data_IF_487633887147
#
_entry.id   IF_487633887147
#
_cell.length_a   1.000
_cell.length_b   1.000
_cell.length_c   1.000
_cell.angle_alpha   90.00
_cell.angle_beta   90.00
_cell.angle_gamma   90.00
#
_symmetry.space_group_name_H-M   'P 1'
#
loop_
_entity.id
_entity.type
_entity.pdbx_description
1 polymer ?
#
# COMPACT_ATOMS: atom_id res chain seq x y z
N UNK A 1 -21.22 15.80 26.64
CA UNK A 1 -22.27 14.60 25.64
C UNK A 1 -21.53 13.82 24.52
N UNK A 2 -20.85 12.75 24.49
CA UNK A 2 -20.37 12.70 23.56
C UNK A 2 -21.10 11.87 22.38
N UNK A 3 -21.34 12.56 21.07
CA UNK A 3 -22.00 11.42 20.21
C UNK A 3 -21.37 10.68 19.42
N UNK A 4 -21.14 9.24 19.48
CA UNK A 4 -20.58 8.41 18.95
C UNK A 4 -20.94 8.12 17.59
N UNK A 5 -20.43 8.65 17.14
CA UNK A 5 -20.95 8.40 15.19
C UNK A 5 -20.67 6.92 14.93
N UNK A 6 -21.86 6.27 14.89
CA UNK A 6 -21.25 5.06 14.45
C UNK A 6 -20.82 4.96 13.43
N UNK A 7 -19.88 4.04 13.34
CA UNK A 7 -19.14 3.51 11.65
C UNK A 7 -19.95 3.77 10.30
N UNK A 8 -21.27 3.03 10.67
CA UNK A 8 -22.76 3.44 9.11
C UNK A 8 -22.90 4.67 8.63
N UNK A 9 -22.73 5.67 10.19
CA UNK A 9 -23.06 7.13 9.67
C UNK A 9 -21.84 7.29 9.10
N UNK A 10 -20.77 7.53 9.61
CA UNK A 10 -19.53 7.86 8.46
C UNK A 10 -19.66 7.45 7.34
N UNK A 11 -19.49 6.62 7.04
CA UNK A 11 -19.62 5.64 5.36
C UNK A 11 -20.90 6.18 4.93
N UNK A 12 -22.10 6.59 5.48
CA UNK A 12 -22.98 7.33 4.64
C UNK A 12 -22.52 8.79 4.14
N UNK A 13 -21.76 9.43 4.86
CA UNK A 13 -21.52 11.13 4.70
C UNK A 13 -20.59 10.73 3.99
N UNK A 14 -19.47 9.74 3.49
CA UNK A 14 -18.66 10.20 2.69
C UNK A 14 -19.13 9.54 1.24
N UNK A 15 -20.04 8.99 1.48
CA UNK A 15 -21.08 8.18 -0.18
C UNK A 15 -21.87 9.42 -0.81
N UNK A 16 -22.15 10.71 0.20
CA UNK A 16 -23.15 11.54 -0.33
C UNK A 16 -22.32 12.78 -0.99
N UNK A 17 -21.25 12.17 -0.80
CA UNK A 17 -20.09 13.48 -1.63
C UNK A 17 -19.53 13.46 -2.89
N UNK A 18 -19.83 11.88 -3.45
CA UNK A 18 -19.37 11.38 -4.46
C UNK A 18 -20.70 11.11 -5.60
N UNK A 19 -22.23 11.65 -5.76
CA UNK A 19 -23.24 11.47 -6.90
C UNK A 19 -23.20 13.12 -7.54
N UNK A 20 -22.42 13.93 -7.60
CA UNK A 20 -22.51 14.82 -8.46
C UNK A 20 -21.08 14.88 -9.49
N UNK A 21 -22.29 14.50 -10.59
CA UNK A 21 -21.61 14.64 -11.99
C UNK A 21 -20.82 16.03 -12.16
N UNK A 22 -19.76 16.32 -11.64
CA UNK A 22 -19.38 17.73 -12.04
C UNK A 22 -18.01 17.13 -13.47
N UNK A 23 -18.21 17.52 -14.76
CA UNK A 23 -16.78 17.47 -15.75
C UNK A 23 -16.52 18.65 -15.00
N UNK A 24 -15.01 18.72 -14.41
CA UNK A 24 -14.11 19.24 -13.93
C UNK A 24 -12.79 18.63 -15.37
N UNK A 25 -12.78 20.49 -15.48
CA UNK A 25 -11.63 20.53 -16.41
C UNK A 25 -10.25 20.32 -15.70
N UNK A 26 -8.93 19.59 -16.36
CA UNK A 26 -7.78 19.05 -15.61
C UNK A 26 -6.72 20.00 -15.08
N UNK A 27 -7.13 21.23 -15.31
CA UNK A 27 -6.59 22.43 -14.36
C UNK A 27 -7.04 22.95 -12.94
N UNK A 28 -8.22 22.19 -12.84
CA UNK A 28 -8.69 23.17 -11.36
C UNK A 28 -8.60 21.78 -10.22
N UNK A 29 -8.00 20.57 -10.58
CA UNK A 29 -7.57 19.78 -9.31
C UNK A 29 -6.93 19.95 -8.40
N UNK A 30 -5.57 20.88 -8.83
CA UNK A 30 -4.55 21.38 -7.76
C UNK A 30 -4.57 22.41 -7.12
N UNK A 31 -5.88 22.66 -6.94
CA UNK A 31 -6.09 24.04 -6.24
C UNK A 31 -6.82 24.00 -4.75
N UNK A 32 -7.56 22.60 -4.91
CA UNK A 32 -8.54 22.67 -3.65
C UNK A 32 -7.51 22.04 -3.06
N UNK A 33 -6.86 22.53 -2.28
CA UNK A 33 -6.29 22.38 -0.97
C UNK A 33 -7.10 22.94 -0.10
N UNK A 34 -7.69 21.70 0.37
CA UNK A 34 -8.78 22.90 1.95
C UNK A 34 -8.22 23.46 2.72
N UNK A 35 -8.08 24.29 2.74
CA UNK A 35 -7.94 25.41 4.04
C UNK A 35 -8.43 24.80 5.07
N UNK A 36 -8.30 24.10 5.95
CA UNK A 36 -8.19 23.47 7.04
C UNK A 36 -8.01 24.41 8.08
N UNK A 37 -9.31 25.11 8.80
CA UNK A 37 -9.12 25.26 9.85
C UNK A 37 -8.47 24.98 11.34
N UNK A 38 -7.45 25.66 11.83
CA UNK A 38 -5.99 25.39 12.00
C UNK A 38 -6.74 24.38 13.76
N UNK A 39 -7.68 23.43 13.83
CA UNK A 39 -7.96 23.13 14.61
C UNK A 39 -8.36 21.61 14.40
N UNK A 40 -7.36 21.10 13.21
CA UNK A 40 -7.66 20.11 12.57
C UNK A 40 -6.52 18.53 13.16
N UNK A 41 -6.59 17.47 13.27
CA UNK A 41 -5.24 17.25 13.52
C UNK A 41 -4.75 16.35 12.22
N UNK A 42 -5.31 17.13 11.64
CA UNK A 42 -4.93 16.23 10.40
C UNK A 42 -3.85 17.60 9.27
N UNK A 43 -2.73 17.72 9.79
CA UNK A 43 -1.69 18.94 9.49
C UNK A 43 -1.45 19.32 8.02
N UNK A 44 -1.34 17.88 7.16
CA UNK A 44 -1.16 17.58 5.93
C UNK A 44 -1.64 16.59 5.41
N UNK A 45 -2.58 16.62 3.78
CA UNK A 45 -2.75 15.87 3.06
C UNK A 45 -2.11 15.76 1.29
N UNK A 46 -1.68 14.48 1.08
CA UNK A 46 -0.60 14.85 -0.22
C UNK A 46 -1.46 13.68 -0.59
N UNK A 47 -1.71 13.23 -2.58
CA UNK A 47 -1.83 12.25 -2.99
C UNK A 47 -0.42 10.78 -2.74
N UNK A 48 -1.08 9.89 -2.78
CA UNK A 48 -0.03 8.68 -2.27
C UNK A 48 0.90 8.34 -3.74
N UNK A 49 2.19 8.44 -3.50
CA UNK A 49 3.05 8.00 -4.23
C UNK A 49 3.82 6.84 -3.95
N UNK A 50 4.65 5.87 -5.17
CA UNK A 50 5.50 5.22 -4.42
C UNK A 50 6.48 5.41 -4.52
N UNK A 51 7.46 5.24 -3.73
CA UNK A 51 7.44 5.13 -2.29
C UNK A 51 6.48 6.55 -1.67
N UNK A 52 6.01 6.21 -0.82
CA UNK A 52 5.27 7.28 -0.42
C UNK A 52 6.65 8.02 0.69
N UNK A 53 5.92 9.79 0.43
CA UNK A 53 6.71 10.40 1.16
C UNK A 53 6.65 10.23 2.68
N UNK A 54 7.81 10.40 3.54
CA UNK A 54 7.89 10.34 4.71
C UNK A 54 8.37 11.49 5.27
N UNK A 55 8.17 11.84 7.01
CA UNK A 55 8.90 12.78 7.63
C UNK A 55 10.00 12.21 8.50
N UNK A 56 11.09 12.53 8.71
CA UNK A 56 12.17 12.47 9.16
C UNK A 56 11.70 11.89 10.91
N UNK A 57 11.87 10.48 11.36
CA UNK A 57 12.94 9.78 11.03
C UNK A 57 12.96 8.99 9.75
N UNK A 58 11.95 8.40 9.10
CA UNK A 58 11.41 7.86 8.07
C UNK A 58 12.05 7.78 6.81
N UNK A 59 12.85 7.26 6.34
CA UNK A 59 13.32 7.04 4.68
C UNK A 59 12.60 7.33 3.65
N UNK A 60 11.79 6.30 3.61
CA UNK A 60 10.34 6.27 2.84
C UNK A 60 9.38 5.25 3.60
N UNK A 61 7.97 5.01 3.20
CA UNK A 61 7.32 4.08 2.99
C UNK A 61 6.61 3.47 1.31
N UNK A 62 6.44 2.21 1.56
CA UNK A 62 5.84 1.30 0.35
C UNK A 62 4.64 0.96 1.14
N UNK A 63 3.79 0.89 0.34
CA UNK A 63 2.14 0.39 0.48
C UNK A 63 1.79 -0.54 -1.10
N UNK A 64 1.56 -1.94 -0.31
CA UNK A 64 1.82 -3.28 -1.32
C UNK A 64 0.15 -4.02 -1.07
N UNK A 65 -0.54 -3.81 -2.53
CA UNK A 65 -1.83 -4.38 -1.90
C UNK A 65 -1.60 -5.66 -3.27
N UNK A 66 -1.81 -6.76 -3.04
CA UNK A 66 -1.54 -7.86 -3.95
C UNK A 66 -2.51 -9.04 -3.91
N UNK A 67 -3.25 -9.37 -4.88
CA UNK A 67 -4.29 -10.86 -5.21
C UNK A 67 -3.62 -11.66 -5.48
N UNK A 68 -2.76 -12.31 -4.76
CA UNK A 68 -1.96 -13.43 -5.38
C UNK A 68 -3.43 -14.33 -5.36
N UNK A 69 -2.53 -15.41 -7.09
CA UNK A 69 -3.69 -16.42 -7.16
C UNK A 69 -2.77 -17.28 -5.96
N UNK A 70 -3.41 -18.84 -5.98
CA UNK A 70 -2.77 -20.10 -5.14
C UNK A 70 -1.67 -20.09 -5.75
N UNK A 71 -0.67 -20.24 -4.65
CA UNK A 71 0.44 -21.32 -4.73
C UNK A 71 0.57 -22.47 -5.79
N UNK A 72 1.84 -22.31 -6.24
CA UNK A 72 2.70 -23.51 -6.73
C UNK A 72 2.98 -24.65 -6.16
N UNK A 73 3.68 -25.59 -6.58
CA UNK A 73 5.00 -26.57 -5.74
C UNK A 73 5.81 -25.82 -5.57
N UNK A 74 6.39 -25.17 -6.49
CA UNK A 74 7.62 -23.88 -6.24
C UNK A 74 7.67 -22.91 -5.57
N UNK A 75 6.38 -22.63 -4.63
CA UNK A 75 5.87 -21.60 -3.67
C UNK A 75 5.73 -20.39 -4.78
N UNK A 76 5.80 -20.39 -5.62
CA UNK A 76 5.32 -19.60 -6.80
C UNK A 76 3.58 -18.99 -6.83
N UNK A 77 3.10 -18.06 -7.67
CA UNK A 77 1.91 -17.86 -7.83
C UNK A 77 1.31 -19.08 -9.00
N UNK A 78 -0.01 -19.74 -8.86
CA UNK A 78 -0.46 -20.51 -9.70
C UNK A 78 -1.20 -19.91 -10.99
N UNK A 79 -0.01 -19.14 -11.78
CA UNK A 79 -0.52 -18.30 -13.06
C UNK A 79 0.69 -18.38 -14.19
N UNK A 80 0.30 -17.56 -15.17
CA UNK A 80 1.12 -17.54 -16.32
C UNK A 80 2.16 -16.43 -15.69
N UNK A 81 3.38 -16.33 -15.73
CA UNK A 81 3.67 -14.67 -15.54
C UNK A 81 4.30 -14.33 -16.91
N UNK A 82 4.07 -14.64 -18.21
CA UNK A 82 3.91 -14.05 -19.72
C UNK A 82 3.78 -12.76 -19.47
N UNK A 83 4.33 -12.25 -20.01
CA UNK A 83 4.15 -10.45 -19.82
C UNK A 83 4.49 -9.88 -18.54
N UNK A 84 4.98 -10.40 -17.85
CA UNK A 84 5.23 -9.72 -16.62
C UNK A 84 7.38 -9.49 -17.04
N UNK A 85 7.37 -8.00 -16.27
CA UNK A 85 8.58 -7.68 -16.14
C UNK A 85 9.50 -8.38 -14.90
N UNK A 86 9.80 -10.16 -15.05
CA UNK A 86 10.51 -10.67 -14.04
C UNK A 86 11.54 -9.87 -13.30
N UNK A 87 11.60 -10.07 -12.16
CA UNK A 87 12.74 -8.82 -11.36
C UNK A 87 12.21 -7.62 -11.09
N UNK A 88 11.53 -7.18 -11.71
CA UNK A 88 11.28 -5.56 -11.53
C UNK A 88 9.99 -5.36 -12.07
N UNK A 89 8.86 -6.17 -11.67
CA UNK A 89 7.15 -6.33 -11.96
C UNK A 89 6.69 -5.31 -10.79
N UNK A 90 6.18 -4.33 -10.84
CA UNK A 90 5.61 -3.50 -10.40
C UNK A 90 4.38 -2.96 -10.95
N UNK A 91 3.98 -3.78 -11.90
CA UNK A 91 3.01 -3.11 -12.75
C UNK A 91 1.60 -3.24 -12.28
N UNK A 92 1.10 -4.16 -11.36
CA UNK A 92 -0.10 -4.87 -10.67
C UNK A 92 -0.55 -5.41 -11.90
N UNK A 93 -0.38 -5.88 -12.82
CA UNK A 93 -0.88 -6.62 -13.44
C UNK A 93 -1.68 -7.82 -13.19
N UNK A 94 -3.29 -7.93 -13.55
CA UNK A 94 -3.90 -9.41 -12.95
C UNK A 94 -4.21 -8.59 -11.47
N UNK A 95 -3.91 -7.86 -10.73
CA UNK A 95 -3.84 -7.56 -9.50
C UNK A 95 -2.75 -7.77 -8.27
N UNK A 96 -1.60 -8.32 -8.81
CA UNK A 96 -0.46 -8.63 -8.38
C UNK A 96 0.74 -8.21 -8.75
N UNK A 97 1.80 -8.17 -8.44
CA UNK A 97 2.89 -8.30 -8.42
C UNK A 97 4.07 -9.32 -8.33
N UNK A 98 5.31 -9.19 -9.45
CA UNK A 98 6.00 -10.22 -8.80
C UNK A 98 7.56 -9.85 -8.25
N UNK A 99 7.31 -8.40 -8.65
CA UNK A 99 8.69 -7.20 -7.62
C UNK A 99 10.06 -8.01 -8.00
N UNK A 100 10.70 -8.11 -7.33
CA UNK A 100 12.02 -8.50 -7.49
C UNK A 100 12.07 -10.10 -7.75
N UNK A 101 11.36 -11.16 -7.15
CA UNK A 101 11.22 -12.53 -7.19
C UNK A 101 10.81 -12.84 -8.86
N UNK A 102 11.68 -13.98 -9.16
CA UNK A 102 11.74 -14.72 -10.24
C UNK A 102 10.64 -15.76 -10.28
N UNK A 103 10.32 -16.53 -9.25
CA UNK A 103 9.29 -17.88 -9.11
C UNK A 103 8.40 -17.23 -8.08
N UNK A 104 9.00 -16.99 -6.91
CA UNK A 104 8.18 -16.73 -5.39
C UNK A 104 8.25 -15.05 -5.32
N UNK A 105 7.08 -14.14 -5.81
CA UNK A 105 7.01 -13.08 -5.25
C UNK A 105 7.36 -12.65 -3.87
N UNK A 106 7.73 -11.21 -4.31
CA UNK A 106 8.45 -10.40 -2.81
C UNK A 106 9.98 -9.93 -3.09
N UNK A 107 10.89 -9.96 -1.98
CA UNK A 107 12.32 -9.07 -1.84
C UNK A 107 13.20 -10.27 -1.93
N UNK A 108 13.89 -10.57 -2.56
CA UNK A 108 14.99 -11.67 -2.27
C UNK A 108 16.07 -11.41 -1.28
N UNK A 109 16.65 -11.48 -0.10
CA UNK A 109 17.68 -11.24 0.58
C UNK A 109 18.32 -9.92 0.14
N UNK A 110 18.45 -9.37 0.97
CA UNK A 110 19.29 -7.80 0.93
C UNK A 110 19.96 -6.88 1.96
N UNK A 111 20.88 -6.55 1.68
CA UNK A 111 21.49 -6.26 2.95
C UNK A 111 20.65 -4.62 3.50
N UNK A 112 20.32 -4.40 4.84
CA UNK A 112 20.04 -3.08 5.44
C UNK A 112 21.32 -2.38 6.09
N UNK A 113 21.64 -1.50 5.70
CA UNK A 113 22.80 -0.71 6.78
C UNK A 113 22.42 0.43 7.26
N UNK A 114 22.47 0.84 8.31
CA UNK A 114 21.99 1.71 9.10
C UNK A 114 20.33 2.04 9.44
N UNK A 115 19.63 1.35 8.98
CA UNK A 115 18.24 1.65 8.83
C UNK A 115 17.32 0.14 9.31
N UNK A 116 16.54 0.27 9.84
CA UNK A 116 15.61 -0.59 10.33
C UNK A 116 14.02 -0.44 9.43
N UNK A 117 13.64 -1.63 9.34
CA UNK A 117 12.22 -1.88 8.41
C UNK A 117 11.22 -2.15 9.20
N UNK A 118 10.21 -1.75 8.88
CA UNK A 118 8.78 -1.44 9.92
C UNK A 118 7.65 -2.21 9.53
N UNK A 119 7.28 -3.46 9.08
CA UNK A 119 6.01 -3.75 8.23
C UNK A 119 4.87 -3.56 9.24
N UNK A 120 3.74 -3.54 8.50
CA UNK A 120 2.70 -3.48 9.00
C UNK A 120 1.92 -4.37 8.24
N UNK A 121 0.75 -5.29 8.52
CA UNK A 121 -0.01 -6.01 7.81
C UNK A 121 -1.48 -5.69 8.36
N UNK A 122 -1.84 -5.52 7.36
CA UNK A 122 -3.43 -4.85 7.61
C UNK A 122 -4.48 -5.84 7.05
N UNK A 123 -4.06 -6.74 5.72
CA UNK A 123 -4.62 -7.59 5.49
C UNK A 123 -3.69 -8.63 4.72
N UNK A 124 -3.97 -9.90 5.08
CA UNK A 124 -3.42 -11.15 4.36
C UNK A 124 -2.10 -11.48 5.46
N UNK A 125 -0.83 -11.90 4.63
CA UNK A 125 0.30 -12.77 5.27
C UNK A 125 1.38 -12.15 4.70
N UNK A 126 2.46 -12.24 5.13
CA UNK A 126 3.76 -11.60 4.89
C UNK A 126 4.76 -12.84 5.56
N UNK A 127 5.34 -13.57 4.75
CA UNK A 127 6.74 -14.36 5.55
C UNK A 127 8.28 -13.36 5.38
N UNK A 128 8.93 -13.55 6.56
CA UNK A 128 10.00 -12.84 6.59
C UNK A 128 11.17 -13.84 7.31
N UNK A 129 12.42 -13.62 6.47
CA UNK A 129 13.22 -14.64 7.52
C UNK A 129 14.88 -13.51 7.02
N UNK A 130 15.53 -13.22 8.14
CA UNK A 130 16.95 -12.29 7.95
C UNK A 130 17.76 -13.56 8.32
N UNK A 131 19.27 -12.79 7.88
CA UNK A 131 20.50 -12.99 8.16
C UNK A 131 20.80 -14.03 9.62
N UNK A 132 20.15 -13.56 10.93
CA UNK A 132 20.28 -13.83 12.32
C UNK A 132 19.73 -15.33 12.03
N UNK A 133 18.82 -15.66 11.40
CA UNK A 133 17.97 -17.12 11.06
C UNK A 133 17.19 -17.05 11.83
N UNK A 134 16.51 -15.23 11.96
CA UNK A 134 14.87 -15.48 12.80
C UNK A 134 13.96 -15.63 11.01
N UNK A 135 12.89 -15.84 11.38
CA UNK A 135 12.14 -16.39 10.51
C UNK A 135 10.47 -16.16 10.78
N UNK A 136 9.83 -15.77 10.37
CA UNK A 136 8.26 -15.42 10.66
C UNK A 136 7.09 -15.09 9.57
N UNK A 137 5.69 -15.72 9.54
CA UNK A 137 5.02 -15.54 9.01
C UNK A 137 4.42 -14.37 10.12
N UNK A 138 3.22 -13.36 9.83
CA UNK A 138 2.87 -12.31 10.46
C UNK A 138 1.62 -12.00 9.42
N UNK A 139 0.71 -11.21 10.00
CA UNK A 139 -0.23 -10.91 9.41
C UNK A 139 -1.94 -11.45 10.27
N UNK A 140 -2.87 -11.18 9.61
CA UNK A 140 -4.24 -11.71 10.06
C UNK A 140 -5.10 -12.89 8.72
#
# INVERSE_FOLDING_TARGET
MDENISRKKFIKKIGFLTAGSLVISKTGFAKQIIDMKSNTPIKKMEPISLPWKTQDPFIFCSYHLDMYPGGNNDLGPNNSLQGRNIGQDFSGKDGWSMYHGNKVPGFPAHPHSGFETISIISQGMADHSDSLGAYGRFGN
#
